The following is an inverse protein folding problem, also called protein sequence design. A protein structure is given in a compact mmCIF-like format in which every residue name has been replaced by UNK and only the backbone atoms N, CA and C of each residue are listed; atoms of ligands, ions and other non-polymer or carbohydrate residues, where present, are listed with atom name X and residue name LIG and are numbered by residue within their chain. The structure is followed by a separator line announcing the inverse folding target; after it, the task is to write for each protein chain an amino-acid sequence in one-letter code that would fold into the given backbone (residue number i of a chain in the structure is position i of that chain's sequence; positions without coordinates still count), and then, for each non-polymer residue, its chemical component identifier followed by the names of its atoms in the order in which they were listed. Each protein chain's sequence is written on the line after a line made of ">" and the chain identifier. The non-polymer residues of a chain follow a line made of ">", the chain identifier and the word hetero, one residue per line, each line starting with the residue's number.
data_IF_074472705638
#
_entry.id   IF_074472705638
#
_cell.length_a   1.000
_cell.length_b   1.000
_cell.length_c   1.000
_cell.angle_alpha   90.00
_cell.angle_beta   90.00
_cell.angle_gamma   90.00
#
_symmetry.space_group_name_H-M   'P 1'
#
loop_
_entity.id
_entity.type
_entity.pdbx_description
1 polymer ?
#
# COMPACT_ATOMS: atom_id res chain seq x y z
N UNK A 1 14.50 -4.16 18.11
CA UNK A 1 12.82 -4.90 18.35
C UNK A 1 12.22 -5.31 16.63
N UNK A 2 12.29 -6.49 16.33
CA UNK A 2 11.71 -6.48 14.89
C UNK A 2 10.55 -6.72 15.05
N UNK A 3 9.02 -5.69 15.15
CA UNK A 3 7.90 -6.33 14.80
C UNK A 3 7.79 -6.92 14.19
N UNK A 4 7.09 -8.29 14.72
CA UNK A 4 6.56 -9.68 14.03
C UNK A 4 5.69 -9.01 12.78
N UNK A 5 5.88 -9.19 11.48
CA UNK A 5 4.67 -8.95 10.29
C UNK A 5 3.57 -9.64 10.58
N UNK A 6 2.51 -9.44 10.65
CA UNK A 6 1.38 -9.97 10.40
C UNK A 6 1.19 -10.26 9.21
N UNK A 7 1.08 -11.34 8.31
CA UNK A 7 1.18 -11.60 6.90
C UNK A 7 -0.91 -11.64 6.83
N UNK A 8 -1.18 -10.63 5.55
CA UNK A 8 -2.74 -10.52 5.47
C UNK A 8 -3.01 -11.08 3.98
N UNK A 9 -4.54 -12.01 3.99
CA UNK A 9 -4.60 -11.91 2.64
C UNK A 9 -4.89 -11.19 1.94
N UNK A 10 -4.87 -9.58 2.32
CA UNK A 10 -5.17 -8.47 0.82
C UNK A 10 -3.80 -8.33 0.62
N UNK A 11 -2.58 -8.87 1.05
CA UNK A 11 -1.22 -8.55 0.93
C UNK A 11 -0.69 -8.77 -0.37
N UNK A 12 -0.64 -9.97 -0.87
CA UNK A 12 -1.26 -10.37 -2.53
C UNK A 12 -1.69 -9.55 -3.73
N UNK A 13 -3.05 -9.19 -3.15
CA UNK A 13 -3.46 -8.00 -4.46
C UNK A 13 -3.26 -6.82 -4.08
N UNK A 14 -3.14 -6.03 -3.10
CA UNK A 14 -2.37 -5.30 -3.27
C UNK A 14 -1.47 -4.70 -4.12
N UNK A 15 -0.49 -5.41 -3.82
CA UNK A 15 0.80 -5.73 -4.46
C UNK A 15 0.07 -5.59 -6.12
N UNK A 16 -0.15 -6.55 -6.67
CA UNK A 16 -0.97 -6.46 -7.77
C UNK A 16 -1.77 -5.48 -8.46
N UNK A 17 -2.61 -4.75 -7.78
CA UNK A 17 -3.18 -3.47 -7.87
C UNK A 17 -2.07 -1.93 -8.08
N UNK A 18 -1.23 -2.28 -7.07
CA UNK A 18 -0.11 -1.67 -6.94
C UNK A 18 0.77 -1.64 -8.29
N UNK A 19 1.01 -2.90 -8.89
CA UNK A 19 1.77 -2.53 -10.31
C UNK A 19 0.16 -2.44 -11.90
N UNK A 20 -0.59 -3.02 -11.23
CA UNK A 20 -1.86 -2.43 -12.56
C UNK A 20 -1.84 -0.86 -12.12
N UNK A 21 -1.66 -0.23 -11.18
CA UNK A 21 -1.76 1.51 -11.27
C UNK A 21 -0.29 2.06 -12.48
N UNK A 22 0.49 1.14 -12.30
CA UNK A 22 1.67 1.68 -13.65
C UNK A 22 1.40 1.41 -14.44
N UNK A 23 0.34 0.72 -15.05
CA UNK A 23 0.28 0.77 -16.71
C UNK A 23 -0.84 1.83 -17.28
N UNK A 24 -1.50 2.56 -16.06
CA UNK A 24 -2.36 3.52 -16.08
C UNK A 24 -1.40 4.94 -16.57
N UNK A 25 -0.19 4.75 -16.26
CA UNK A 25 1.00 5.57 -16.43
C UNK A 25 1.08 6.07 -18.02
N UNK A 26 0.56 7.55 -18.15
CA UNK A 26 1.52 7.67 -19.69
C UNK A 26 2.60 8.89 -19.56
N UNK A 27 3.51 8.05 -19.89
CA UNK A 27 4.87 8.55 -20.07
C UNK A 27 5.12 9.91 -20.99
N UNK A 28 5.33 11.12 -21.03
CA UNK A 28 5.50 11.94 -22.09
C UNK A 28 6.78 13.18 -21.98
N UNK A 29 7.13 14.10 -23.14
CA UNK A 29 7.96 14.43 -22.57
C UNK A 29 9.05 13.89 -23.54
N UNK A 30 10.30 14.40 -23.83
CA UNK A 30 11.52 13.90 -24.32
C UNK A 30 11.52 12.06 -24.19
N UNK A 31 12.16 11.19 -25.56
CA UNK A 31 12.25 9.89 -25.69
C UNK A 31 13.11 9.33 -24.47
N UNK A 32 14.73 10.05 -24.01
CA UNK A 32 15.48 9.19 -23.03
C UNK A 32 14.22 9.58 -21.82
N UNK A 33 13.52 10.39 -21.33
CA UNK A 33 12.88 10.78 -20.31
C UNK A 33 11.42 10.14 -19.93
N UNK A 34 11.31 9.45 -21.12
CA UNK A 34 9.69 8.37 -21.36
C UNK A 34 10.71 7.44 -21.14
N UNK A 35 11.56 6.89 -21.54
CA UNK A 35 11.99 5.30 -21.30
C UNK A 35 12.94 5.48 -19.97
N UNK A 36 13.18 6.00 -19.18
CA UNK A 36 13.36 5.97 -17.90
C UNK A 36 12.49 6.03 -16.79
N UNK A 37 11.66 6.37 -17.80
CA UNK A 37 10.02 6.22 -16.62
C UNK A 37 9.39 5.06 -16.37
N UNK A 38 10.01 4.51 -17.76
CA UNK A 38 9.01 3.37 -17.58
C UNK A 38 9.83 2.31 -17.24
N UNK A 39 11.66 2.14 -17.78
CA UNK A 39 12.59 1.49 -16.52
C UNK A 39 12.17 1.56 -15.12
N UNK A 40 11.87 2.74 -14.46
CA UNK A 40 11.93 2.82 -12.95
C UNK A 40 10.42 2.36 -12.62
N UNK A 41 9.36 2.40 -13.13
CA UNK A 41 8.69 1.43 -13.09
C UNK A 41 8.67 0.13 -12.61
N UNK A 42 9.63 -0.63 -13.75
CA UNK A 42 9.84 -2.04 -13.76
C UNK A 42 10.68 -2.43 -12.79
N UNK A 43 11.39 -1.83 -12.24
CA UNK A 43 13.08 -1.78 -11.21
C UNK A 43 12.09 -1.78 -10.06
N UNK A 44 10.93 -0.73 -10.11
CA UNK A 44 10.47 -0.45 -8.43
C UNK A 44 9.52 -1.73 -8.24
N UNK A 45 8.88 -2.43 -8.99
CA UNK A 45 7.93 -3.88 -9.15
C UNK A 45 9.06 -4.77 -8.54
N UNK A 46 9.80 -5.22 -9.47
CA UNK A 46 10.57 -6.10 -9.19
C UNK A 46 11.27 -5.88 -7.47
N UNK A 47 11.66 -4.76 -6.97
CA UNK A 47 12.10 -4.15 -5.77
C UNK A 47 10.83 -5.05 -5.09
N UNK A 48 9.58 -4.67 -5.20
CA UNK A 48 8.23 -4.42 -4.29
C UNK A 48 8.15 -6.19 -3.90
N UNK A 49 8.35 -6.91 -4.98
CA UNK A 49 8.06 -8.14 -5.25
C UNK A 49 8.98 -8.90 -4.16
N UNK A 50 10.14 -8.43 -3.90
CA UNK A 50 11.30 -8.79 -2.76
C UNK A 50 10.88 -8.32 -1.50
N UNK A 51 10.43 -6.76 -1.25
CA UNK A 51 10.17 -6.14 -0.02
C UNK A 51 9.03 -7.06 0.80
N UNK A 52 9.29 -6.47 2.08
CA UNK A 52 8.47 -7.57 3.30
C UNK A 52 6.85 -6.81 2.66
N UNK A 53 6.43 -7.92 2.75
CA UNK A 53 4.81 -7.81 2.24
C UNK A 53 3.68 -6.40 3.13
N UNK A 54 4.48 -6.10 4.44
CA UNK A 54 4.05 -4.54 4.77
C UNK A 54 4.46 -3.54 3.89
N UNK A 55 5.98 -3.38 3.86
CA UNK A 55 6.00 -2.38 2.60
C UNK A 55 5.29 -2.19 1.37
N UNK A 56 5.55 -3.60 0.76
CA UNK A 56 4.51 -3.69 -0.95
C UNK A 56 3.17 -2.92 -0.45
N UNK A 57 2.02 -3.28 0.57
CA UNK A 57 1.34 -2.92 0.87
C UNK A 57 1.23 -1.46 1.21
N UNK A 58 2.07 -0.55 1.81
CA UNK A 58 2.06 0.66 2.40
C UNK A 58 2.35 1.53 0.84
N UNK A 59 3.55 1.21 0.02
CA UNK A 59 3.80 1.86 -1.47
C UNK A 59 2.03 1.36 -1.83
N UNK A 60 1.85 0.56 -1.98
CA UNK A 60 0.15 0.70 -2.71
C UNK A 60 -1.04 1.31 -2.33
N UNK A 61 -0.81 1.20 -0.96
CA UNK A 61 -1.27 2.07 -0.75
C UNK A 61 -1.48 4.15 -0.28
N UNK A 62 -0.06 4.27 -0.74
CA UNK A 62 0.24 5.41 -1.06
C UNK A 62 0.37 5.64 -2.33
N UNK A 63 0.43 4.83 -3.31
CA UNK A 63 -0.08 4.99 -4.63
C UNK A 63 -1.67 5.02 -5.07
N UNK A 64 -1.80 4.60 -3.96
CA UNK A 64 -3.56 4.87 -3.65
C UNK A 64 -4.50 5.94 -3.17
N UNK A 65 -3.76 6.78 -2.59
CA UNK A 65 -4.12 7.81 -2.26
C UNK A 65 -4.44 9.05 -2.78
N UNK A 66 -4.50 9.05 -4.57
CA UNK A 66 -4.83 10.02 -4.98
C UNK A 66 -3.68 10.75 -5.23
N UNK A 67 -2.73 11.30 -3.98
CA UNK A 67 -1.76 12.48 -3.68
C UNK A 67 -0.23 11.70 -4.38
N UNK A 68 -0.07 10.84 -4.99
CA UNK A 68 0.92 10.10 -5.13
C UNK A 68 1.08 10.72 -6.64
N UNK A 69 2.49 10.96 -7.60
CA UNK A 69 2.32 11.93 -8.49
C UNK A 69 3.72 11.19 -9.17
N UNK A 70 3.56 10.81 -10.20
CA UNK A 70 4.73 10.09 -10.84
C UNK A 70 5.63 11.14 -11.77
N UNK A 71 6.60 11.94 -11.59
CA UNK A 71 7.17 13.00 -12.95
C UNK A 71 7.70 12.37 -14.22
N UNK A 72 6.34 12.40 -14.88
CA UNK A 72 6.45 13.25 -16.06
C UNK A 72 5.18 11.87 -16.60
N UNK A 73 4.21 11.99 -15.92
CA UNK A 73 3.01 11.02 -16.37
C UNK A 73 1.88 12.00 -16.81
N UNK A 74 1.71 11.95 -18.40
CA UNK A 74 0.60 12.79 -18.94
C UNK A 74 -0.44 13.49 -18.30
N UNK A 75 -1.17 12.11 -17.51
CA UNK A 75 -2.11 12.09 -16.88
C UNK A 75 -2.24 12.96 -15.73
N UNK A 76 -1.56 12.87 -14.74
CA UNK A 76 -1.12 13.91 -13.62
C UNK A 76 -0.98 15.33 -14.16
N UNK A 77 0.15 15.32 -15.76
CA UNK A 77 0.46 16.82 -15.74
C UNK A 77 -0.87 17.66 -16.32
N UNK A 78 -1.18 16.51 -16.78
CA UNK A 78 -3.33 17.85 -17.52
C UNK A 78 -4.35 18.22 -16.00
N UNK A 79 -4.28 16.35 -15.11
CA UNK A 79 -4.81 16.71 -14.22
C UNK A 79 -4.31 18.55 -13.23
N UNK A 80 -3.17 18.39 -13.10
CA UNK A 80 -2.45 19.60 -12.25
C UNK A 80 -2.83 20.64 -13.28
N UNK A 81 -2.57 20.92 -14.32
CA UNK A 81 -2.78 21.84 -15.03
C UNK A 81 -1.41 22.31 -15.78
N UNK A 82 -0.67 21.71 -15.61
CA UNK A 82 1.11 21.57 -15.97
C UNK A 82 0.84 21.89 -17.40
N UNK A 83 0.40 20.88 -18.36
CA UNK A 83 0.47 21.37 -19.91
C UNK A 83 -0.86 21.42 -20.39
N UNK A 84 -1.39 21.26 -21.70
CA UNK A 84 -2.60 21.27 -22.58
C UNK A 84 -1.91 20.11 -23.22
N UNK A 85 -2.81 19.46 -23.87
CA UNK A 85 -2.66 18.46 -25.06
C UNK A 85 -2.61 18.41 -26.03
N UNK A 86 -3.24 19.76 -26.04
CA UNK A 86 -3.26 20.36 -27.62
C UNK A 86 -1.64 20.98 -28.11
N UNK A 87 -0.76 21.12 -26.98
CA UNK A 87 -0.19 22.29 -26.86
C UNK A 87 1.64 21.43 -27.03
N UNK A 88 0.90 20.12 -26.69
CA UNK A 88 2.13 18.60 -26.67
C UNK A 88 2.51 18.60 -28.39
N UNK A 89 3.84 18.41 -28.65
CA UNK A 89 4.39 18.23 -29.62
C UNK A 89 4.45 16.52 -29.65
N UNK A 90 3.58 16.07 -30.79
CA UNK A 90 3.58 14.50 -31.11
C UNK A 90 4.31 13.23 -30.73
N UNK A 91 5.65 13.92 -31.45
CA UNK A 91 7.36 13.56 -30.70
C UNK A 91 7.23 12.80 -29.27
N UNK A 92 6.71 14.21 -28.34
CA UNK A 92 6.68 13.68 -27.14
C UNK A 92 5.85 13.53 -26.44
N UNK A 93 4.40 12.69 -27.18
CA UNK A 93 3.99 11.89 -27.01
C UNK A 93 3.97 10.52 -26.33
N UNK A 94 3.64 9.29 -25.86
CA UNK A 94 3.75 7.97 -25.77
C UNK A 94 3.28 7.65 -27.16
N UNK A 95 3.94 6.23 -28.03
CA UNK A 95 4.11 5.99 -29.31
C UNK A 95 2.54 5.18 -29.36
N UNK A 96 1.67 4.59 -28.50
CA UNK A 96 0.29 4.99 -28.81
C UNK A 96 -0.75 5.66 -29.14
N UNK A 97 -0.23 6.99 -28.15
CA UNK A 97 -1.15 8.24 -28.59
C UNK A 97 -0.47 9.09 -30.09
N UNK A 98 0.82 8.92 -30.57
CA UNK A 98 0.97 9.53 -31.46
C UNK A 98 0.17 9.35 -33.21
N UNK A 99 -0.35 7.82 -32.86
CA UNK A 99 -0.71 7.67 -33.56
C UNK A 99 -2.57 7.96 -33.93
N UNK A 100 -2.68 8.77 -33.15
CA UNK A 100 -4.21 9.04 -32.50
C UNK A 100 -4.53 10.59 -33.22
N UNK A 101 -5.55 10.50 -33.27
CA UNK A 101 -6.21 12.32 -33.34
C UNK A 101 -6.35 12.75 -32.30
N UNK A 102 -6.60 14.51 -32.08
CA UNK A 102 -6.82 14.71 -31.15
C UNK A 102 -7.87 14.07 -30.22
N UNK A 103 -8.86 14.15 -30.89
CA UNK A 103 -10.01 13.42 -29.68
C UNK A 103 -9.63 12.00 -29.57
N UNK A 104 -9.10 11.52 -29.78
CA UNK A 104 -9.09 9.74 -29.71
C UNK A 104 -7.88 9.78 -28.48
N UNK A 105 -6.72 10.92 -28.62
CA UNK A 105 -5.69 11.11 -27.83
C UNK A 105 -6.88 11.36 -26.42
N UNK A 106 -7.96 12.71 -26.15
CA UNK A 106 -8.60 12.47 -25.38
C UNK A 106 -9.11 11.52 -24.55
N UNK A 107 -9.92 10.69 -25.30
CA UNK A 107 -10.92 9.36 -25.19
C UNK A 107 -10.00 8.61 -24.27
N UNK A 108 -8.91 7.95 -25.05
CA UNK A 108 -7.48 7.19 -24.34
C UNK A 108 -7.00 8.18 -23.03
N UNK A 109 -7.02 9.48 -23.00
CA UNK A 109 -6.43 9.44 -21.36
C UNK A 109 -7.34 9.87 -20.65
N UNK A 110 -9.03 10.04 -20.53
CA UNK A 110 -9.80 9.41 -19.53
C UNK A 110 -10.10 8.46 -19.42
N UNK A 111 -10.01 7.50 -20.57
CA UNK A 111 -9.97 6.28 -19.87
C UNK A 111 -8.86 5.52 -19.07
N UNK A 112 -7.62 5.76 -19.38
CA UNK A 112 -6.40 5.95 -18.53
C UNK A 112 -6.61 6.06 -17.02
N UNK A 113 -7.21 7.31 -16.83
CA UNK A 113 -7.83 8.22 -15.55
C UNK A 113 -9.21 7.15 -15.10
N UNK A 114 -9.71 7.22 -15.78
CA UNK A 114 -11.32 6.36 -15.28
C UNK A 114 -10.45 4.82 -14.55
N UNK A 115 -9.75 4.44 -15.26
CA UNK A 115 -9.19 2.78 -14.69
C UNK A 115 -8.24 3.22 -13.44
N UNK A 116 -7.39 4.36 -13.77
CA UNK A 116 -6.63 4.61 -12.42
C UNK A 116 -7.24 4.81 -11.12
N UNK A 117 -8.44 5.64 -10.91
CA UNK A 117 -9.19 6.06 -10.39
C UNK A 117 -9.92 4.94 -9.55
N UNK A 118 -10.64 3.80 -10.43
CA UNK A 118 -11.39 2.60 -10.00
C UNK A 118 -10.07 2.02 -9.23
N UNK A 119 -8.35 1.77 -9.64
CA UNK A 119 -7.97 0.27 -9.12
C UNK A 119 -7.25 1.58 -8.15
N UNK A 120 -7.66 2.66 -7.26
CA UNK A 120 -6.85 3.58 -6.75
C UNK A 120 -7.91 3.27 -5.33
N UNK A 121 -9.25 3.49 -5.45
CA UNK A 121 -10.04 2.92 -5.01
C UNK A 121 -10.18 1.43 -4.31
N UNK A 122 -9.86 0.66 -5.23
CA UNK A 122 -9.72 -0.71 -4.75
C UNK A 122 -8.69 -1.22 -4.04
N UNK A 123 -7.42 -0.04 -4.17
CA UNK A 123 -6.73 -0.03 -3.24
C UNK A 123 -6.67 0.25 -1.46
N UNK A 124 -7.68 1.39 -1.67
CA UNK A 124 -7.67 1.94 -0.16
C UNK A 124 -8.84 1.25 0.23
N UNK A 125 -9.89 0.25 -0.42
CA UNK A 125 -10.46 -0.85 0.17
C UNK A 125 -10.11 -1.34 0.89
N UNK A 126 -8.97 -2.25 -0.09
CA UNK A 126 -8.17 -3.32 0.61
C UNK A 126 -7.25 -2.88 1.45
N UNK A 127 -6.87 -1.88 1.62
CA UNK A 127 -5.63 -0.86 2.31
C UNK A 127 -5.99 -0.94 4.02
N UNK A 128 -7.81 -0.59 3.93
CA UNK A 128 -8.88 -0.45 5.26
C UNK A 128 -8.96 -1.77 5.92
N UNK A 129 -8.84 -2.70 5.10
CA UNK A 129 -9.45 -4.23 5.54
C UNK A 129 -8.06 -4.82 6.07
N UNK A 130 -7.00 -4.27 5.36
CA UNK A 130 -5.70 -4.76 6.03
C UNK A 130 -5.37 -4.46 7.38
N UNK A 131 -5.80 -3.29 7.83
CA UNK A 131 -5.20 -2.31 9.09
C UNK A 131 -6.18 -3.22 9.94
N UNK A 132 -7.57 -3.01 9.67
CA UNK A 132 -8.63 -3.84 10.60
C UNK A 132 -8.37 -4.99 11.16
N UNK A 133 -7.27 -5.82 9.87
CA UNK A 133 -7.72 -7.42 10.07
C UNK A 133 -6.06 -7.15 11.28
N UNK A 134 -5.07 -6.24 10.83
CA UNK A 134 -3.77 -6.73 11.92
C UNK A 134 -4.51 -5.89 13.22
N UNK A 135 -5.18 -5.44 13.02
CA UNK A 135 -5.93 -4.58 14.72
C UNK A 135 -6.77 -5.91 15.15
N UNK A 136 -7.48 -6.49 14.86
CA UNK A 136 -7.79 -7.45 15.56
C UNK A 136 -6.76 -8.66 15.38
N UNK A 137 -6.59 -9.37 14.74
CA UNK A 137 -4.74 -10.00 15.04
C UNK A 137 -3.73 -9.94 15.97
N UNK A 138 -3.44 -8.43 15.92
CA UNK A 138 -3.23 -8.26 17.64
C UNK A 138 -3.75 -8.36 18.92
N UNK A 139 -5.32 -8.03 19.03
CA UNK A 139 -6.04 -8.23 20.07
C UNK A 139 -6.07 -9.74 20.28
N UNK A 140 -6.33 -10.61 19.31
CA UNK A 140 -6.07 -12.20 19.67
C UNK A 140 -4.83 -12.32 20.36
N UNK A 141 -4.10 -11.62 19.60
CA UNK A 141 -2.03 -12.33 19.99
C UNK A 141 -2.31 -11.95 21.67
N UNK A 142 -2.91 -10.33 22.07
CA UNK A 142 -2.69 -10.22 23.22
C UNK A 142 -3.75 -10.76 24.41
N UNK A 143 -4.83 -11.17 24.05
CA UNK A 143 -6.17 -11.91 24.29
C UNK A 143 -5.20 -13.28 24.72
N UNK A 144 -4.54 -13.90 24.15
CA UNK A 144 -3.71 -15.36 24.27
C UNK A 144 -2.87 -15.38 25.14
N UNK A 145 -1.57 -14.63 25.13
CA UNK A 145 -0.95 -13.44 25.53
C UNK A 145 -1.02 -13.58 27.24
N UNK A 146 -2.10 -12.70 27.72
CA UNK A 146 -2.79 -12.55 28.86
C UNK A 146 -3.42 -13.86 29.60
N UNK A 147 -4.03 -14.44 28.92
CA UNK A 147 -4.43 -16.55 29.25
C UNK A 147 -3.76 -17.18 29.22
N UNK A 148 -2.23 -17.15 28.68
CA UNK A 148 -1.58 -17.99 28.85
C UNK A 148 -0.47 -17.57 29.71
N UNK A 149 -0.33 -16.10 29.89
CA UNK A 149 0.46 -16.02 31.39
C UNK A 149 -0.51 -16.16 32.59
N UNK A 150 -2.01 -16.07 32.46
CA UNK A 150 -2.65 -16.66 33.74
C UNK A 150 -2.83 -18.26 33.63
N UNK A 151 -2.50 -18.82 32.63
CA UNK A 151 -2.06 -20.52 32.81
C UNK A 151 -0.32 -20.71 32.80
N UNK A 152 1.02 -20.21 33.52
CA UNK A 152 2.06 -20.29 33.87
C UNK A 152 2.33 -21.36 34.60
N UNK A 153 3.15 -21.27 35.13
CA UNK A 153 3.39 -21.59 36.40
C UNK A 153 4.02 -20.73 37.27
N UNK A 154 4.68 -19.60 36.77
CA UNK A 154 4.79 -18.61 37.68
C UNK A 154 3.56 -18.03 38.08
N UNK A 155 2.72 -17.69 36.93
CA UNK A 155 1.40 -16.82 37.65
C UNK A 155 0.25 -18.04 39.05
N UNK A 156 0.80 -19.23 38.47
CA UNK A 156 0.61 -20.32 39.36
C UNK A 156 0.78 -20.14 40.85
N UNK A 157 1.98 -20.08 41.15
CA UNK A 157 3.13 -19.72 42.07
C UNK A 157 2.91 -18.91 42.45
N UNK A 158 2.71 -17.60 42.02
CA UNK A 158 2.37 -15.78 42.52
C UNK A 158 0.83 -16.24 43.37
N UNK A 159 0.16 -16.70 42.24
CA UNK A 159 -1.57 -16.85 43.00
C UNK A 159 -1.46 -17.91 44.38
N UNK A 160 -0.73 -19.21 44.04
CA UNK A 160 -0.40 -20.00 45.33
C UNK A 160 0.26 -19.30 46.51
N UNK A 161 1.19 -18.30 46.71
CA UNK A 161 1.68 -17.73 47.74
C UNK A 161 0.98 -16.68 48.48
N UNK A 162 0.51 -15.64 47.34
CA UNK A 162 -0.49 -14.83 47.89
C UNK A 162 -2.12 -15.72 49.04
N UNK A 163 -2.42 -16.66 48.50
CA UNK A 163 -2.80 -17.54 49.16
C UNK A 163 -3.08 -18.16 50.16
N UNK A 164 -1.68 -18.30 50.10
CA UNK A 164 -1.02 -19.19 51.40
C UNK A 164 -0.73 -17.56 52.26
N UNK A 165 -0.37 -16.96 52.29
CA UNK A 165 0.29 -15.06 52.49
C UNK A 165 -1.33 -14.47 53.45
N UNK A 166 -2.36 -15.09 52.84
CA UNK A 166 -3.45 -14.58 52.97
C UNK A 166 -4.11 -15.23 54.15
N UNK A 167 -4.17 -16.86 54.11
CA UNK A 167 -4.19 -17.68 55.03
C UNK A 167 -3.42 -17.25 56.57
N UNK A 168 -2.47 -17.16 56.19
CA UNK A 168 -1.21 -16.58 57.48
C UNK A 168 -1.35 -15.23 58.16
N UNK A 169 -2.32 -14.47 57.36
CA UNK A 169 -2.74 -12.68 57.68
C UNK A 169 -1.83 -12.02 57.56
N UNK A 170 -1.14 -11.96 56.71
CA UNK A 170 -0.05 -11.08 55.74
C UNK A 170 -0.61 -10.33 55.12
N UNK A 171 -0.29 -9.05 55.66
CA UNK A 171 -0.81 -7.84 54.74
C UNK A 171 -0.32 -7.55 53.60
N UNK A 172 -0.78 -8.38 52.34
CA UNK A 172 -0.34 -7.94 51.13
C UNK A 172 -0.89 -6.57 50.25
N UNK A 173 -0.01 -5.37 50.98
CA UNK A 173 -0.15 -4.15 50.36
C UNK A 173 0.52 -3.89 49.26
N UNK A 174 0.39 -3.33 48.11
CA UNK A 174 1.76 -2.61 47.28
C UNK A 174 2.78 -1.87 47.50
#
# INVERSE_FOLDING_TARGET
>A
QQVAQIKTPYDEKLFKLSSEVNKTYLAFGAAPARKKLAERQVAQDKLARTAAPSAAAERAAFKGSGRYRTGGDLVDALADGKVKLKDIKESELPEKLQKMSLEERQKYIETQKAEREKIQKEIQELSQQRKEYIAKKRREEAEKSDKEQADTLDAAVIKAIRSQAEKKKFDLKP
#
